data_IF_990543787307
#
_entry.id   IF_990543787307
#
_cell.length_a   1.000
_cell.length_b   1.000
_cell.length_c   1.000
_cell.angle_alpha   90.00
_cell.angle_beta   90.00
_cell.angle_gamma   90.00
#
_symmetry.space_group_name_H-M   'P 1'
#
loop_
_entity.id
_entity.type
_entity.pdbx_description
1 polymer ?
#
# COMPACT_ATOMS: atom_id res chain seq x y z
N UNK A 1 -24.64 16.86 -22.10
CA UNK A 1 -23.61 16.77 -21.30
C UNK A 1 -23.23 15.78 -20.71
N UNK A 2 -22.32 14.46 -20.62
CA UNK A 2 -22.60 13.85 -19.78
C UNK A 2 -22.41 13.29 -18.40
N UNK A 3 -23.34 13.33 -17.73
CA UNK A 3 -23.08 13.57 -16.19
C UNK A 3 -22.42 11.64 -15.49
N UNK A 4 -21.43 12.48 -14.67
CA UNK A 4 -20.70 11.52 -14.29
C UNK A 4 -21.92 10.38 -13.31
N UNK A 5 -21.66 9.11 -13.50
CA UNK A 5 -22.34 8.35 -12.60
C UNK A 5 -22.07 7.17 -11.97
N UNK A 6 -22.32 7.10 -10.69
CA UNK A 6 -21.84 5.69 -10.02
C UNK A 6 -22.58 4.73 -10.35
N UNK A 7 -22.01 3.79 -10.79
CA UNK A 7 -23.17 2.41 -11.47
C UNK A 7 -22.48 1.24 -10.53
N UNK A 8 -21.22 1.43 -9.28
CA UNK A 8 -21.28 0.84 -8.15
C UNK A 8 -20.57 1.03 -7.01
N UNK A 9 -20.30 0.78 -5.54
CA UNK A 9 -20.17 0.68 -4.90
C UNK A 9 -19.44 -0.44 -3.98
N UNK A 10 -18.53 -0.08 -3.01
CA UNK A 10 -18.03 -1.46 -2.26
C UNK A 10 -16.84 -0.69 -1.54
N UNK A 11 -16.81 -2.15 -0.52
CA UNK A 11 -15.64 -1.90 -0.02
C UNK A 11 -14.34 -2.75 0.13
N UNK A 12 -13.30 -2.25 0.31
CA UNK A 12 -12.24 -3.18 -0.31
C UNK A 12 -11.67 -3.96 0.72
N UNK A 13 -11.46 -3.10 2.06
CA UNK A 13 -10.90 -3.65 3.08
C UNK A 13 -11.73 -2.93 4.32
N UNK A 14 -12.10 -3.16 5.58
CA UNK A 14 -12.63 -3.28 6.16
C UNK A 14 -11.34 -3.54 7.77
N UNK A 15 -11.26 -2.62 8.59
CA UNK A 15 -10.02 -2.20 9.02
C UNK A 15 -11.33 -2.39 10.41
N UNK A 16 -10.79 -3.42 11.71
CA UNK A 16 -11.16 -4.30 12.62
C UNK A 16 -10.34 -3.33 14.05
N UNK A 17 -11.11 -2.68 14.86
CA UNK A 17 -10.92 -1.95 16.24
C UNK A 17 -10.03 -2.94 16.62
N UNK A 18 -8.92 -2.61 17.78
CA UNK A 18 -8.30 -3.51 18.14
C UNK A 18 -7.43 -4.48 17.76
N UNK A 19 -7.23 -4.22 16.55
CA UNK A 19 -6.14 -5.23 15.58
C UNK A 19 -4.89 -4.89 15.24
N UNK A 20 -4.20 -4.78 14.22
CA UNK A 20 -2.86 -4.22 14.37
C UNK A 20 -3.00 -3.76 12.41
N UNK A 21 -4.13 -3.97 11.73
CA UNK A 21 -4.63 -3.18 10.50
C UNK A 21 -6.22 -2.21 10.73
N UNK A 22 -6.28 -1.79 11.81
CA UNK A 22 -7.63 -1.49 12.73
C UNK A 22 -7.25 -0.01 11.69
N UNK A 23 -6.22 0.79 11.34
CA UNK A 23 -6.03 1.69 10.21
C UNK A 23 -5.78 1.39 8.80
N UNK A 24 -6.66 1.16 7.66
CA UNK A 24 -6.40 1.14 6.45
C UNK A 24 -6.57 2.28 5.67
N UNK A 25 -5.64 3.04 5.24
CA UNK A 25 -4.99 4.14 4.54
C UNK A 25 -4.58 4.42 3.62
N UNK A 26 -4.24 5.76 2.36
CA UNK A 26 -3.88 5.61 1.39
C UNK A 26 -3.73 4.54 0.28
N UNK A 27 -5.04 4.46 0.14
CA UNK A 27 -5.41 3.74 -0.87
C UNK A 27 -4.82 3.64 -2.19
N UNK A 28 -4.15 2.74 -3.36
CA UNK A 28 -3.83 3.04 -4.47
C UNK A 28 -4.34 1.47 -5.58
N UNK A 29 -5.16 2.10 -6.10
CA UNK A 29 -5.71 0.31 -7.19
C UNK A 29 -5.48 1.02 -8.40
N UNK A 30 -4.76 -0.28 -9.23
CA UNK A 30 -4.74 -0.76 -10.75
C UNK A 30 -5.98 -0.83 -11.19
N UNK A 31 -6.27 -1.38 -12.87
CA UNK A 31 -6.94 -2.05 -12.95
C UNK A 31 -6.20 -3.22 -14.36
N UNK A 32 -5.94 -3.79 -14.02
CA UNK A 32 -4.83 -4.91 -15.31
C UNK A 32 -5.18 -4.97 -16.20
N UNK A 33 -4.87 -5.24 -17.41
CA UNK A 33 -5.02 -4.96 -19.14
C UNK A 33 -6.16 -6.77 -18.99
N UNK A 34 -5.56 -7.37 -18.16
CA UNK A 34 -6.66 -8.72 -18.03
C UNK A 34 -7.80 -8.66 -17.02
N UNK A 35 -8.30 -7.59 -16.65
CA UNK A 35 -9.31 -7.03 -15.74
C UNK A 35 -9.32 -7.03 -14.57
N UNK A 36 -8.35 -8.11 -13.95
CA UNK A 36 -7.68 -8.20 -12.78
C UNK A 36 -7.92 -6.21 -11.87
N UNK A 37 -8.53 -6.08 -10.76
CA UNK A 37 -8.09 -4.90 -9.71
C UNK A 37 -7.19 -5.35 -8.59
N UNK A 38 -6.02 -4.62 -8.73
CA UNK A 38 -5.23 -5.16 -7.26
C UNK A 38 -5.21 -3.28 -6.55
N UNK A 39 -5.55 -3.24 -4.93
CA UNK A 39 -5.13 -2.69 -4.66
C UNK A 39 -4.45 -2.94 -3.43
N UNK A 40 -3.79 -1.60 -3.11
CA UNK A 40 -2.55 -1.66 -1.91
C UNK A 40 -3.10 -0.31 -1.27
N UNK A 41 -2.98 -0.47 0.42
CA UNK A 41 -3.13 0.42 0.74
C UNK A 41 -2.18 0.23 2.39
N UNK A 42 -1.84 1.30 3.24
CA UNK A 42 -1.18 1.00 4.36
C UNK A 42 -2.12 0.60 5.39
N UNK A 43 -1.75 -0.46 5.80
CA UNK A 43 -2.33 -0.90 7.07
C UNK A 43 -1.42 -0.63 8.62
N UNK A 44 -2.41 -0.34 9.47
CA UNK A 44 -1.52 0.23 10.62
C UNK A 44 -2.25 -0.22 12.12
N UNK A 45 -1.90 -0.15 13.09
CA UNK A 45 -2.49 -0.41 14.74
C UNK A 45 -3.32 1.65 14.69
N UNK A 46 -2.80 2.32 14.11
CA UNK A 46 -3.53 3.62 14.17
C UNK A 46 -2.87 4.56 13.46
N UNK A 47 -3.76 5.44 12.67
CA UNK A 47 -3.58 6.23 11.39
C UNK A 47 -1.78 7.07 11.69
N UNK A 48 -1.59 7.55 12.38
CA UNK A 48 -0.58 8.09 12.81
C UNK A 48 0.54 7.24 13.10
N UNK A 49 0.69 6.55 13.28
CA UNK A 49 1.90 5.47 13.68
C UNK A 49 2.51 4.79 13.04
N UNK A 50 3.80 4.77 13.57
CA UNK A 50 4.75 4.27 12.51
C UNK A 50 5.07 2.26 12.62
N UNK A 51 5.11 2.43 13.87
CA UNK A 51 5.06 0.87 14.73
C UNK A 51 4.22 0.20 13.92
N UNK A 52 4.16 -0.76 13.65
CA UNK A 52 3.46 -1.85 13.16
C UNK A 52 2.96 -1.81 12.00
N UNK A 53 3.38 -0.63 11.03
CA UNK A 53 2.90 -0.59 9.96
C UNK A 53 3.63 -1.08 8.62
N UNK A 54 2.44 -1.09 7.59
CA UNK A 54 2.94 -1.96 6.39
C UNK A 54 2.14 -1.90 4.95
N UNK A 55 2.79 -1.86 3.91
CA UNK A 55 1.70 -2.50 3.15
C UNK A 55 1.12 -3.39 3.06
N UNK A 56 -0.02 -3.14 2.39
CA UNK A 56 -0.88 -4.63 2.16
C UNK A 56 -1.38 -4.72 0.68
N UNK A 57 -1.44 -5.41 0.33
CA UNK A 57 -1.91 -5.55 -1.60
C UNK A 57 -3.10 -6.56 -1.25
N UNK A 58 -4.33 -6.79 -2.21
CA UNK A 58 -5.39 -7.46 -2.10
C UNK A 58 -5.99 -7.29 -3.75
N UNK A 59 -6.40 -7.93 -4.31
CA UNK A 59 -6.90 -8.11 -5.88
C UNK A 59 -8.40 -8.94 -5.61
N UNK A 60 -9.05 -8.02 -6.98
CA UNK A 60 -10.54 -8.76 -7.41
C UNK A 60 -10.60 -8.80 -8.53
N UNK A 61 -11.34 -10.28 -9.19
CA UNK A 61 -11.22 -10.78 -10.13
C UNK A 61 -12.77 -10.82 -10.91
N UNK A 62 -13.53 -10.12 -9.94
CA UNK A 62 -15.10 -9.97 -10.46
C UNK A 62 -15.37 -8.17 -10.51
N UNK A 63 -14.32 -7.89 -10.70
CA UNK A 63 -14.71 -5.95 -11.14
C UNK A 63 -14.67 -5.55 -9.69
N UNK A 64 -14.05 -5.85 -8.60
CA UNK A 64 -14.26 -5.20 -7.32
C UNK A 64 -15.50 -5.35 -6.56
N UNK A 65 -16.25 -6.62 -6.72
CA UNK A 65 -17.35 -7.47 -5.89
C UNK A 65 -16.66 -7.82 -4.51
N UNK A 66 -15.72 -8.58 -5.01
CA UNK A 66 -14.63 -9.37 -3.46
C UNK A 66 -13.91 -9.32 -3.65
N UNK A 67 -13.19 -9.23 -2.71
CA UNK A 67 -11.46 -9.10 -2.71
C UNK A 67 -10.89 -10.05 -1.80
N UNK A 68 -9.21 -10.65 -2.46
CA UNK A 68 -8.81 -11.21 -1.68
C UNK A 68 -8.62 -11.00 -0.22
N UNK A 69 -8.06 -11.79 0.73
CA UNK A 69 -7.18 -11.79 1.82
C UNK A 69 -6.26 -10.65 1.36
N UNK A 70 -6.08 -9.87 2.23
CA UNK A 70 -4.43 -8.86 2.04
C UNK A 70 -3.72 -9.32 2.23
N UNK A 71 -2.51 -9.43 1.29
CA UNK A 71 -1.10 -9.85 1.97
C UNK A 71 0.24 -8.87 2.15
N UNK A 72 1.14 -8.95 2.62
CA UNK A 72 2.67 -8.38 2.74
C UNK A 72 3.02 -9.44 1.70
N UNK A 73 3.55 -8.00 0.56
CA UNK A 73 3.94 -8.41 -0.75
C UNK A 73 5.39 -7.50 -0.80
N UNK A 74 5.53 -6.93 0.03
CA UNK A 74 7.11 -6.09 0.25
C UNK A 74 8.21 -5.72 1.63
N UNK A 75 9.09 -6.92 0.81
CA UNK A 75 10.06 -6.49 2.10
C UNK A 75 11.17 -5.43 2.27
N UNK A 76 10.96 -4.27 3.39
CA UNK A 76 11.75 -3.14 3.52
C UNK A 76 13.30 -3.45 3.76
N UNK A 77 13.93 -3.12 2.63
CA UNK A 77 15.24 -3.17 3.14
C UNK A 77 15.99 -2.32 3.99
N UNK A 78 16.78 -2.92 4.95
CA UNK A 78 17.72 -1.75 6.06
C UNK A 78 18.83 -0.65 5.21
N UNK A 79 18.61 0.08 5.35
CA UNK A 79 19.65 1.45 4.74
C UNK A 79 20.67 1.68 5.96
N UNK A 80 21.94 1.84 5.65
CA UNK A 80 23.15 2.05 6.19
C UNK A 80 22.90 1.72 8.09
N UNK A 81 22.35 -0.10 8.01
CA UNK A 81 22.01 -0.67 9.33
C UNK A 81 20.38 0.20 10.13
N UNK A 82 20.14 1.15 9.46
CA UNK A 82 18.90 1.50 9.75
C UNK A 82 17.54 0.77 9.44
N UNK A 83 16.93 0.81 10.10
CA UNK A 83 15.45 -0.06 9.94
C UNK A 83 14.61 0.73 9.37
N UNK A 84 13.49 0.20 8.11
CA UNK A 84 12.68 1.31 7.84
C UNK A 84 11.60 -0.01 7.27
N UNK A 85 10.26 0.35 7.04
CA UNK A 85 9.42 0.36 6.66
C UNK A 85 8.55 0.68 5.57
N UNK A 86 7.97 0.15 4.70
CA UNK A 86 6.79 0.53 3.65
C UNK A 86 5.53 1.36 4.08
N UNK A 87 5.59 2.62 3.64
CA UNK A 87 4.40 3.34 4.14
C UNK A 87 3.36 3.75 2.95
N UNK A 88 3.69 3.43 1.76
CA UNK A 88 2.91 3.67 0.80
C UNK A 88 2.88 2.95 -0.21
N UNK A 89 2.34 2.11 -1.06
CA UNK A 89 2.79 1.18 -2.22
C UNK A 89 2.17 1.39 -3.30
N UNK A 90 2.33 2.36 -4.53
CA UNK A 90 1.41 2.35 -5.71
C UNK A 90 1.83 1.49 -6.94
N UNK A 91 1.05 0.67 -7.81
CA UNK A 91 1.03 -0.12 -8.44
C UNK A 91 0.67 1.13 -9.94
N UNK A 92 1.73 -0.09 -11.21
CA UNK A 92 0.92 0.71 -12.29
C UNK A 92 1.38 -0.51 -13.43
N UNK A 93 0.88 -1.15 -13.76
CA UNK A 93 1.24 -1.78 -15.10
C UNK A 93 2.05 -1.50 -16.27
N UNK A 94 2.96 -1.37 -16.76
CA UNK A 94 4.09 -1.48 -17.53
C UNK A 94 4.04 -2.18 -18.81
N UNK A 95 3.42 -3.26 -19.08
CA UNK A 95 3.17 -4.75 -20.02
C UNK A 95 1.72 -5.28 -19.60
N UNK A 96 1.91 -6.65 -20.45
CA UNK A 96 1.18 -7.22 -20.24
C UNK A 96 2.31 -8.25 -19.31
N UNK A 97 1.12 -8.51 -17.85
CA UNK A 97 1.54 -8.91 -16.41
C UNK A 97 2.82 -8.33 -15.54
N UNK A 98 3.32 -7.22 -16.60
CA UNK A 98 4.25 -6.33 -15.80
C UNK A 98 4.55 -5.57 -14.98
N UNK A 99 4.45 -5.62 -13.83
CA UNK A 99 4.07 -4.57 -12.99
C UNK A 99 4.76 -3.71 -12.19
N UNK A 100 4.79 -2.28 -12.20
CA UNK A 100 6.16 -1.54 -11.09
C UNK A 100 5.39 -0.69 -9.85
N UNK A 101 5.82 -1.17 -8.80
CA UNK A 101 5.50 -0.84 -7.02
C UNK A 101 6.48 0.36 -7.44
N UNK A 102 5.65 1.19 -6.56
CA UNK A 102 6.25 2.68 -6.54
C UNK A 102 6.22 2.78 -4.85
N UNK A 103 7.47 2.41 -3.90
CA UNK A 103 6.75 2.49 -2.39
C UNK A 103 7.86 3.32 -1.71
N UNK A 104 7.18 3.95 -1.08
CA UNK A 104 7.60 5.15 -0.36
C UNK A 104 8.07 4.10 1.09
N UNK A 105 9.42 4.07 1.09
CA UNK A 105 9.96 3.91 2.53
C UNK A 105 10.14 4.88 3.71
N UNK A 106 10.04 4.41 4.80
CA UNK A 106 10.69 5.63 6.17
C UNK A 106 11.23 5.05 7.15
N UNK A 107 12.09 5.48 7.44
CA UNK A 107 12.94 5.18 8.36
C UNK A 107 12.51 4.72 10.00
N UNK A 108 12.33 3.69 10.71
CA UNK A 108 11.57 3.11 11.63
C UNK A 108 12.67 2.95 12.72
N UNK A 109 14.09 3.65 12.74
CA UNK A 109 14.87 3.50 13.99
C UNK A 109 14.29 3.88 15.03
N UNK A 110 13.35 4.80 15.39
CA UNK A 110 12.55 5.31 16.36
C UNK A 110 11.15 5.01 15.84
N UNK A 111 10.49 4.03 16.31
CA UNK A 111 9.35 3.79 15.70
C UNK A 111 8.07 4.34 16.92
N UNK A 112 8.69 5.15 18.12
CA UNK A 112 7.71 6.02 18.90
C UNK A 112 7.26 7.77 18.04
N UNK A 113 8.35 7.93 17.29
CA UNK A 113 8.15 8.59 16.32
C UNK A 113 7.15 9.12 15.49
N UNK A 114 6.57 10.40 15.24
CA UNK A 114 5.24 10.42 13.68
C UNK A 114 5.99 10.60 12.74
N UNK A 115 5.40 10.32 11.56
CA UNK A 115 5.96 10.43 10.44
C UNK A 115 6.34 11.53 9.78
N UNK A 116 5.39 12.46 10.30
CA UNK A 116 5.04 14.18 9.97
C UNK A 116 5.16 14.57 11.79
N UNK A 117 6.03 15.80 11.78
CA UNK A 117 6.39 16.63 13.08
C UNK A 117 5.56 17.74 12.87
N UNK A 118 4.07 18.32 13.78
CA UNK A 118 3.85 19.16 13.20
C UNK A 118 4.00 20.64 13.30
N UNK A 119 5.23 20.52 14.62
CA UNK A 119 6.00 21.72 15.21
C UNK A 119 7.27 22.04 14.11
N UNK A 120 7.54 21.04 13.53
CA UNK A 120 9.09 21.82 12.57
C UNK A 120 8.45 21.58 11.15
N UNK A 121 7.35 20.92 10.71
CA UNK A 121 6.77 20.65 9.52
C UNK A 121 7.55 19.44 8.81
N UNK A 122 8.69 18.40 9.61
CA UNK A 122 9.76 17.69 9.18
C UNK A 122 8.72 16.62 8.99
N UNK A 123 9.49 15.59 7.84
CA UNK A 123 9.19 14.33 7.86
C UNK A 123 10.38 13.52 8.17
N UNK A 124 10.29 12.29 8.95
CA UNK A 124 11.43 11.26 8.83
C UNK A 124 12.02 10.42 7.84
N UNK A 125 13.10 10.51 7.73
CA UNK A 125 13.81 9.83 6.64
C UNK A 125 13.20 9.23 5.86
N UNK A 126 13.08 9.36 4.66
CA UNK A 126 11.78 8.68 3.06
C UNK A 126 12.68 8.81 1.89
N UNK A 127 12.83 7.18 1.46
CA UNK A 127 13.42 7.04 -0.14
C UNK A 127 12.22 6.77 -0.59
N UNK A 128 12.22 6.44 -1.83
CA UNK A 128 11.80 6.63 -2.76
C UNK A 128 12.09 4.82 -3.33
N UNK A 129 11.32 3.60 -3.79
CA UNK A 129 12.07 2.35 -3.71
C UNK A 129 10.99 1.77 -5.40
N UNK A 130 11.53 0.71 -6.14
CA UNK A 130 11.04 0.09 -7.14
C UNK A 130 10.95 -0.96 -7.08
N UNK A 131 9.61 -1.25 -7.04
CA UNK A 131 10.04 -3.49 -7.03
C UNK A 131 9.12 -3.94 -8.22
N UNK A 132 9.54 -4.26 -9.18
CA UNK A 132 8.87 -4.88 -10.30
C UNK A 132 8.10 -6.73 -9.68
N UNK A 133 7.29 -6.90 -10.55
CA UNK A 133 6.12 -8.24 -10.39
C UNK A 133 6.67 -8.48 -12.29
N UNK A 134 6.49 -9.16 -12.87
CA UNK A 134 6.68 -10.31 -14.35
C UNK A 134 5.40 -11.24 -14.53
N UNK A 135 4.89 -11.11 -13.18
CA UNK A 135 3.74 -12.58 -12.98
C UNK A 135 2.26 -12.05 -12.59
N UNK A 136 1.90 -11.13 -12.87
CA UNK A 136 0.73 -10.08 -12.69
C UNK A 136 0.68 -9.84 -11.35
N UNK A 137 1.68 -9.81 -10.48
CA UNK A 137 1.87 -8.94 -9.12
C UNK A 137 1.39 -10.27 -7.93
N UNK A 138 2.10 -11.70 -8.70
CA UNK A 138 1.55 -12.92 -7.59
C UNK A 138 3.22 -12.66 -6.94
N UNK A 139 4.49 -12.30 -7.51
CA UNK A 139 6.03 -12.16 -7.23
C UNK A 139 6.74 -11.11 -7.04
N UNK A 140 7.14 -10.30 -6.10
CA UNK A 140 7.79 -8.83 -6.27
C UNK A 140 9.46 -9.29 -5.96
N UNK A 141 10.37 -8.38 -6.80
CA UNK A 141 11.67 -8.38 -6.93
C UNK A 141 12.47 -7.42 -5.21
#
# INVERSE_FOLDING_TARGET
MNTLQIVDQGVVFEGKEGTDCQSATFPGVVVLSNGTWMCTFRAAPRKSELAGQRVLLTRSTNNGRTWSEPMGCFSPPRLRQQPGTFRTGYLTECGEDVLIAVLCWVDQSNPSLPFFNEDTEGLLETRIFLSRSSDGGASWS
#
